data_IF_890414564041
#
_entry.id   IF_890414564041
#
_cell.length_a   1.000
_cell.length_b   1.000
_cell.length_c   1.000
_cell.angle_alpha   90.00
_cell.angle_beta   90.00
_cell.angle_gamma   90.00
#
_symmetry.space_group_name_H-M   'P 1'
#
loop_
_entity.id
_entity.type
_entity.pdbx_description
1 polymer ?
#
# COMPACT_ATOMS: atom_id res chain seq x y z
N UNK A 1 -24.54 -5.56 -8.24
CA UNK A 1 -23.60 -4.19 -8.02
C UNK A 1 -23.10 -4.06 -6.81
N UNK A 2 -21.90 -4.01 -6.74
CA UNK A 2 -21.36 -3.25 -5.88
C UNK A 2 -22.22 -1.99 -5.04
N UNK A 3 -22.68 -1.51 -4.09
CA UNK A 3 -23.48 -0.34 -3.79
C UNK A 3 -22.35 1.07 -3.50
N UNK A 4 -20.77 0.21 -3.66
CA UNK A 4 -19.82 1.29 -3.53
C UNK A 4 -19.13 2.01 -5.25
N UNK A 5 -19.06 0.98 -5.92
CA UNK A 5 -18.27 1.67 -7.15
C UNK A 5 -18.99 1.39 -8.50
N UNK A 6 -18.86 2.32 -9.49
CA UNK A 6 -19.63 2.19 -10.83
C UNK A 6 -18.60 1.55 -11.65
N UNK A 7 -19.07 0.94 -12.42
CA UNK A 7 -18.93 0.17 -13.65
C UNK A 7 -17.46 0.74 -14.43
N UNK A 8 -17.66 2.02 -14.64
CA UNK A 8 -16.65 3.17 -15.12
C UNK A 8 -15.47 3.28 -14.26
N UNK A 9 -15.30 2.65 -13.73
CA UNK A 9 -14.73 2.99 -11.72
C UNK A 9 -13.52 2.02 -11.71
N UNK A 10 -12.18 2.95 -11.22
CA UNK A 10 -11.27 1.77 -11.82
C UNK A 10 -10.71 1.92 -10.07
N UNK A 11 -10.40 0.56 -9.41
CA UNK A 11 -10.00 0.31 -8.44
C UNK A 11 -8.76 -0.46 -8.91
N UNK A 12 -7.39 -0.22 -8.10
CA UNK A 12 -6.08 -0.42 -7.64
C UNK A 12 -5.83 -0.93 -6.33
N UNK A 13 -5.28 -1.80 -6.40
CA UNK A 13 -4.64 -2.60 -5.23
C UNK A 13 -2.94 -2.12 -5.55
N UNK A 14 -2.74 -2.18 -4.37
CA UNK A 14 -0.99 -1.65 -4.46
C UNK A 14 -0.52 -2.17 -3.25
N UNK A 15 1.19 -2.48 -3.49
CA UNK A 15 1.50 -3.20 -2.24
C UNK A 15 3.15 -2.62 -2.45
N UNK A 16 4.13 -2.81 -1.39
CA UNK A 16 4.96 -2.21 -1.46
C UNK A 16 6.21 -3.40 -2.50
N UNK A 17 5.59 -4.86 -2.08
CA UNK A 17 6.58 -5.53 -3.04
C UNK A 17 5.52 -6.47 -3.79
N UNK A 18 5.79 -7.09 -5.12
CA UNK A 18 5.07 -8.25 -6.34
C UNK A 18 4.47 -9.09 -5.67
N UNK A 19 5.26 -10.28 -4.63
CA UNK A 19 4.81 -11.27 -4.11
C UNK A 19 3.87 -10.89 -3.28
N UNK A 20 3.30 -10.14 -3.27
CA UNK A 20 1.75 -9.29 -2.59
C UNK A 20 0.70 -9.33 -3.25
N UNK A 21 0.82 -9.66 -4.50
CA UNK A 21 -0.23 -9.49 -5.62
C UNK A 21 -1.19 -10.79 -5.17
N UNK A 22 -2.57 -10.80 -4.65
CA UNK A 22 -3.41 -11.96 -4.20
C UNK A 22 -3.85 -12.80 -5.08
N UNK A 23 -3.81 -14.13 -4.93
CA UNK A 23 -4.14 -14.95 -5.72
C UNK A 23 -5.25 -14.61 -5.92
N UNK A 24 -6.30 -14.33 -5.42
CA UNK A 24 -7.82 -13.65 -5.93
C UNK A 24 -8.36 -12.93 -7.05
N UNK A 25 -7.05 -12.02 -7.37
CA UNK A 25 -7.18 -11.61 -8.49
C UNK A 25 -7.06 -12.39 -9.99
N UNK A 26 -6.74 -13.58 -10.23
CA UNK A 26 -6.61 -14.36 -11.20
C UNK A 26 -8.58 -14.95 -11.65
N UNK A 27 -8.89 -15.10 -10.29
CA UNK A 27 -10.32 -14.77 -10.75
C UNK A 27 -11.21 -13.58 -10.82
N UNK A 28 -10.80 -12.65 -10.74
CA UNK A 28 -11.00 -11.42 -10.65
C UNK A 28 -12.01 -11.23 -11.49
N UNK A 29 -11.85 -11.10 -12.93
CA UNK A 29 -12.52 -11.13 -14.18
C UNK A 29 -13.82 -12.23 -13.63
N UNK A 30 -14.05 -13.52 -13.48
CA UNK A 30 -15.07 -14.35 -13.30
C UNK A 30 -15.88 -13.54 -12.18
N UNK A 31 -15.43 -14.08 -11.07
CA UNK A 31 -15.86 -13.29 -9.89
C UNK A 31 -16.72 -11.82 -9.71
N UNK A 32 -16.25 -10.81 -9.84
CA UNK A 32 -16.60 -9.43 -10.69
C UNK A 32 -15.84 -9.49 -11.97
N UNK A 33 -17.09 -9.39 -12.69
CA UNK A 33 -16.71 -8.52 -13.80
C UNK A 33 -17.21 -7.64 -14.63
N UNK A 34 -17.54 -7.34 -13.53
CA UNK A 34 -17.72 -5.48 -13.62
C UNK A 34 -16.86 -4.54 -13.44
N UNK A 35 -15.99 -4.85 -12.31
CA UNK A 35 -15.24 -4.12 -11.43
C UNK A 35 -14.15 -4.28 -12.39
N UNK A 36 -12.93 -2.40 -12.43
CA UNK A 36 -11.91 -2.71 -13.03
C UNK A 36 -10.61 -2.88 -11.83
N UNK A 37 -10.25 -3.87 -11.88
CA UNK A 37 -9.24 -4.35 -10.95
C UNK A 37 -8.03 -4.56 -11.56
N UNK A 38 -6.52 -3.51 -10.91
CA UNK A 38 -5.74 -4.14 -11.35
C UNK A 38 -4.47 -4.15 -9.99
N UNK A 39 -3.71 -4.89 -10.14
CA UNK A 39 -2.77 -4.25 -9.27
C UNK A 39 -1.23 -3.95 -9.69
N UNK A 40 -0.52 -3.51 -8.58
CA UNK A 40 1.09 -2.58 -8.95
C UNK A 40 1.95 -2.74 -7.72
N UNK A 41 2.86 -2.62 -7.98
CA UNK A 41 3.81 -2.14 -6.73
C UNK A 41 4.18 -0.38 -6.36
N UNK A 42 3.98 -0.26 -5.48
CA UNK A 42 4.09 1.73 -4.93
C UNK A 42 5.03 2.27 -6.25
N UNK A 43 5.94 1.45 -6.06
CA UNK A 43 7.46 2.08 -7.38
C UNK A 43 6.35 2.30 -8.48
N UNK A 44 6.23 1.23 -9.23
CA UNK A 44 5.25 0.98 -10.36
C UNK A 44 4.21 1.70 -10.73
N UNK A 45 3.28 2.27 -10.19
CA UNK A 45 2.29 3.15 -10.10
C UNK A 45 2.55 4.63 -10.01
N UNK A 46 3.69 4.80 -10.02
CA UNK A 46 4.22 6.07 -10.15
C UNK A 46 3.96 6.69 -11.78
N UNK A 47 2.85 8.00 -11.19
CA UNK A 47 2.38 8.25 -12.53
C UNK A 47 0.80 8.07 -13.04
N UNK A 48 0.58 7.16 -12.30
CA UNK A 48 -1.11 6.57 -12.12
C UNK A 48 -1.79 7.01 -11.43
N UNK A 49 -2.82 6.74 -11.48
CA UNK A 49 -4.09 6.72 -10.62
C UNK A 49 -5.47 5.89 -10.91
N UNK A 50 -6.44 6.18 -9.61
CA UNK A 50 -7.39 5.16 -9.73
C UNK A 50 -8.45 5.64 -9.14
N UNK A 51 -9.64 5.59 -9.10
CA UNK A 51 -10.73 6.04 -8.19
C UNK A 51 -10.55 5.49 -6.70
N UNK A 52 -10.65 4.21 -6.46
CA UNK A 52 -10.03 3.86 -5.28
C UNK A 52 -8.77 3.38 -5.47
N UNK A 53 -8.30 3.24 -4.13
CA UNK A 53 -7.39 2.56 -3.89
C UNK A 53 -7.01 1.31 -2.88
N UNK A 54 -6.45 0.41 -2.77
CA UNK A 54 -6.88 -0.98 -1.66
C UNK A 54 -4.96 -1.32 -1.35
N UNK A 55 -4.75 -0.12 -0.21
CA UNK A 55 -3.03 -0.51 -0.08
C UNK A 55 -3.09 -2.24 0.95
N UNK A 56 -1.96 -2.84 0.52
CA UNK A 56 -1.92 -3.99 1.12
C UNK A 56 -0.29 -4.04 1.78
N UNK A 57 -0.22 -5.08 3.01
CA UNK A 57 1.08 -5.75 3.03
C UNK A 57 1.12 -4.46 4.26
N UNK A 58 0.70 -3.75 5.06
CA UNK A 58 0.94 -2.54 6.10
C UNK A 58 1.32 -3.99 7.75
N UNK A 59 2.27 -4.60 7.51
CA UNK A 59 2.78 -5.09 8.87
C UNK A 59 3.91 -4.75 9.14
N UNK A 60 4.27 -5.27 10.48
CA UNK A 60 6.37 -5.08 10.99
C UNK A 60 6.61 -6.45 10.56
N UNK A 61 8.03 -6.35 10.78
CA UNK A 61 8.68 -7.33 10.88
C UNK A 61 9.86 -7.38 9.19
N UNK A 62 10.77 -8.42 9.10
CA UNK A 62 11.64 -8.40 8.32
C UNK A 62 11.38 -8.59 6.94
N UNK A 63 9.93 -8.97 6.17
CA UNK A 63 9.17 -8.19 4.94
C UNK A 63 8.08 -7.31 5.44
N UNK A 64 8.26 -6.30 6.48
CA UNK A 64 6.90 -5.36 6.61
C UNK A 64 7.17 -4.35 5.76
N UNK A 65 6.37 -3.59 5.70
CA UNK A 65 6.43 -1.67 5.36
C UNK A 65 5.55 -1.51 6.43
N UNK A 66 6.58 -0.47 6.76
CA UNK A 66 7.97 0.02 6.21
C UNK A 66 9.11 -1.08 6.21
N UNK A 67 9.96 -1.34 5.26
CA UNK A 67 11.19 -2.10 5.82
C UNK A 67 11.71 -1.90 6.51
N UNK A 68 12.36 -2.71 7.21
CA UNK A 68 13.58 -2.41 8.71
C UNK A 68 14.92 -2.26 7.43
N UNK A 69 15.64 -0.84 8.22
CA UNK A 69 17.21 -0.79 7.71
C UNK A 69 17.53 -1.40 7.87
N UNK A 70 18.08 -1.77 6.23
CA UNK A 70 19.09 -2.85 6.11
C UNK A 70 20.41 -2.26 5.38
N UNK A 71 21.36 -1.79 5.67
CA UNK A 71 22.69 -1.11 5.21
C UNK A 71 23.62 -1.95 5.33
N UNK A 72 24.26 -3.01 4.86
CA UNK A 72 25.74 -3.61 4.68
C UNK A 72 26.40 -2.14 5.04
N UNK A 73 27.35 -2.57 5.58
CA UNK A 73 28.75 -1.77 5.97
C UNK A 73 29.22 -0.68 4.97
N UNK A 74 28.89 -1.69 3.47
CA UNK A 74 29.61 -1.42 2.39
C UNK A 74 28.42 -0.40 1.15
N UNK A 75 27.57 -0.91 1.03
CA UNK A 75 26.42 0.00 1.22
C UNK A 75 26.02 0.90 1.92
N UNK A 76 26.48 1.52 2.89
CA UNK A 76 26.24 2.43 3.93
C UNK A 76 27.40 3.64 3.36
N UNK A 77 28.75 3.03 2.56
CA UNK A 77 30.11 3.45 2.51
C UNK A 77 29.42 4.36 0.77
N UNK A 78 28.87 3.95 0.05
CA UNK A 78 28.35 4.25 -1.38
C UNK A 78 27.04 4.79 -1.29
N UNK A 79 26.08 5.17 -0.19
CA UNK A 79 24.44 5.91 -0.35
C UNK A 79 25.17 6.84 -0.22
N UNK A 80 24.17 7.96 -0.60
CA UNK A 80 24.37 9.05 0.21
C UNK A 80 23.69 9.59 1.48
N UNK A 81 24.26 10.84 2.16
CA UNK A 81 23.56 11.00 3.58
C UNK A 81 22.20 9.88 4.11
N UNK A 82 22.36 9.46 4.95
CA UNK A 82 20.79 8.79 5.47
C UNK A 82 20.38 9.80 6.05
N UNK A 83 19.07 10.31 5.76
CA UNK A 83 18.10 11.26 5.99
C UNK A 83 18.12 10.98 7.51
N UNK A 84 17.63 11.67 8.53
CA UNK A 84 17.60 11.75 10.10
C UNK A 84 16.09 11.70 10.42
N UNK A 85 15.44 11.82 9.50
CA UNK A 85 14.20 11.25 9.55
C UNK A 85 13.64 9.75 9.24
N UNK A 86 13.09 8.98 10.00
CA UNK A 86 13.24 7.64 10.46
C UNK A 86 12.29 6.95 9.55
N UNK A 87 12.67 6.18 8.73
CA UNK A 87 11.75 5.42 7.23
C UNK A 87 11.46 6.62 6.28
N UNK A 88 12.36 7.78 5.87
CA UNK A 88 12.03 8.30 4.92
C UNK A 88 11.74 7.81 3.49
N UNK A 89 12.95 6.82 3.14
CA UNK A 89 12.18 6.52 2.05
C UNK A 89 10.85 5.93 1.41
N UNK A 90 10.74 4.86 2.68
CA UNK A 90 9.49 3.98 3.19
C UNK A 90 8.10 5.17 3.18
N UNK A 91 8.40 6.26 3.88
CA UNK A 91 6.96 7.08 3.59
C UNK A 91 7.09 8.19 2.28
N UNK A 92 7.60 8.40 1.49
CA UNK A 92 7.55 8.61 -0.01
C UNK A 92 7.14 7.81 -0.55
N UNK A 93 7.38 6.57 -0.29
CA UNK A 93 6.41 5.25 -0.87
C UNK A 93 5.08 4.97 -0.51
N UNK A 94 4.92 5.45 0.76
CA UNK A 94 3.74 5.40 1.41
C UNK A 94 2.78 7.00 1.06
N UNK A 95 3.39 8.02 0.65
CA UNK A 95 2.67 9.06 0.38
C UNK A 95 2.55 8.78 -1.39
N UNK A 96 3.31 7.99 -1.91
CA UNK A 96 3.06 7.90 -3.41
C UNK A 96 1.87 6.61 -3.57
N UNK A 97 1.83 5.75 -2.83
CA UNK A 97 0.53 4.97 -3.11
C UNK A 97 -0.91 5.62 -2.60
N UNK A 98 -0.35 6.56 -1.79
CA UNK A 98 -1.70 7.19 -1.17
C UNK A 98 -2.86 8.25 -2.00
N UNK A 99 -1.71 9.11 -2.76
CA UNK A 99 -2.07 9.96 -3.95
C UNK A 99 -2.31 8.90 -4.75
N UNK A 100 -2.05 8.18 -4.99
CA UNK A 100 -2.87 6.86 -6.67
C UNK A 100 -4.37 6.60 -6.52
N UNK A 101 -5.29 7.63 -5.14
CA UNK A 101 -7.07 7.56 -5.20
C UNK A 101 -7.16 8.83 -5.44
N UNK A 102 -8.24 9.02 -6.18
CA UNK A 102 -8.78 9.73 -6.30
C UNK A 102 -10.04 10.20 -5.44
N UNK A 103 -10.70 9.27 -5.09
CA UNK A 103 -11.91 9.13 -4.53
C UNK A 103 -11.90 8.52 -2.70
N UNK A 104 -11.30 7.14 -2.80
CA UNK A 104 -11.09 6.51 -1.45
C UNK A 104 -10.31 5.72 -1.20
N UNK A 105 -9.19 5.65 -0.41
CA UNK A 105 -8.32 4.56 -0.50
C UNK A 105 -8.29 3.57 1.23
N UNK A 106 -8.01 2.79 0.91
CA UNK A 106 -8.42 1.81 2.00
C UNK A 106 -6.96 0.94 2.46
N UNK A 107 -6.45 1.00 3.89
CA UNK A 107 -5.25 0.36 4.10
C UNK A 107 -5.54 -0.91 4.94
N UNK A 108 -5.12 -2.27 4.16
CA UNK A 108 -5.10 -3.32 5.02
C UNK A 108 -3.80 -3.14 5.35
N UNK A 109 -3.65 -3.85 6.90
CA UNK A 109 -2.84 -3.87 7.82
C UNK A 109 -3.07 -5.17 8.47
N UNK A 110 -2.41 -6.21 9.15
CA UNK A 110 -2.07 -7.17 10.10
C UNK A 110 -2.10 -6.37 11.38
N UNK A 111 -2.90 -7.17 11.79
CA UNK A 111 -3.77 -7.17 13.50
C UNK A 111 -2.98 -7.43 14.76
N UNK A 112 -2.41 -8.34 14.41
CA UNK A 112 -1.29 -9.60 15.05
C UNK A 112 0.16 -8.60 15.29
N UNK A 113 0.27 -7.85 14.13
CA UNK A 113 1.72 -7.35 13.70
C UNK A 113 1.68 -6.18 12.68
N UNK A 114 0.64 -5.03 13.31
CA UNK A 114 0.54 -3.60 13.00
C UNK A 114 1.77 -3.27 11.98
N UNK A 115 1.97 -3.09 10.87
CA UNK A 115 2.57 -1.29 10.51
C UNK A 115 3.02 -0.40 11.48
N UNK A 116 4.38 0.14 12.06
CA UNK A 116 4.04 1.98 12.79
C UNK A 116 3.54 2.74 11.85
N UNK A 117 2.99 2.87 10.26
CA UNK A 117 2.42 3.78 9.87
C UNK A 117 1.06 3.57 10.19
N UNK A 118 0.94 2.33 10.93
CA UNK A 118 -1.32 2.33 10.86
C UNK A 118 -1.28 3.28 12.06
N UNK A 119 -0.11 3.31 13.11
CA UNK A 119 -0.21 3.82 14.79
C UNK A 119 -0.17 5.14 14.03
N UNK A 120 0.19 5.59 13.67
CA UNK A 120 1.00 7.06 12.88
C UNK A 120 -0.62 8.06 12.04
N UNK A 121 -0.86 6.79 11.24
CA UNK A 121 -2.22 7.41 10.48
C UNK A 121 -3.37 7.84 11.49
N UNK A 122 -3.73 6.66 12.41
CA UNK A 122 -4.34 6.50 13.66
C UNK A 122 -4.43 7.93 14.37
N UNK A 123 -3.31 8.31 15.04
CA UNK A 123 -2.47 9.62 15.33
C UNK A 123 -3.39 11.06 14.80
N UNK A 124 -3.32 10.66 13.21
CA UNK A 124 -3.35 11.82 12.49
C UNK A 124 -5.28 11.98 12.38
N UNK A 125 -5.87 10.60 12.99
CA UNK A 125 -7.80 10.80 12.87
C UNK A 125 -7.90 10.18 11.80
N UNK A 126 -7.31 9.14 11.47
CA UNK A 126 -7.66 7.98 10.02
C UNK A 126 -8.02 7.20 10.81
N UNK A 127 -9.60 6.71 10.64
CA UNK A 127 -10.20 5.68 11.29
C UNK A 127 -9.79 4.29 11.63
N UNK A 128 -9.67 3.37 12.21
CA UNK A 128 -9.86 1.99 12.15
C UNK A 128 -10.96 1.46 12.26
N UNK A 129 -11.77 1.09 10.76
CA UNK A 129 -12.72 0.21 10.60
C UNK A 129 -12.46 -1.00 11.50
N UNK A 130 -13.30 -1.75 12.15
CA UNK A 130 -13.50 -3.01 12.21
C UNK A 130 -14.38 -3.83 11.11
N UNK A 131 -13.95 -5.21 11.09
CA UNK A 131 -15.18 -5.83 10.21
C UNK A 131 -16.59 -5.73 11.36
N UNK A 132 -17.73 -5.07 10.35
CA UNK A 132 -19.12 -5.40 11.04
C UNK A 132 -19.20 -6.80 11.42
#
# INVERSE_FOLDING_TARGET
>A
MSGYVNEDETILLLARYHYLKPDLLKKAKTRWPKLKLEFMTFHASKGQQADYVIILGLQSGKEGFPAPERASIIETALLPEVEEYPYAEERRLMYVALTRAKKQVWLLFNKQQPSSFVSELHSQGVPIQKKP
#
